data_IF_044967336235
#
_entry.id   IF_044967336235
#
_cell.length_a   1.000
_cell.length_b   1.000
_cell.length_c   1.000
_cell.angle_alpha   90.00
_cell.angle_beta   90.00
_cell.angle_gamma   90.00
#
_symmetry.space_group_name_H-M   'P 1'
#
loop_
_entity.id
_entity.type
_entity.pdbx_description
1 polymer ?
#
# COMPACT_ATOMS: atom_id res chain seq x y z
N UNK A 1 -13.96 14.53 9.83
CA UNK A 1 -12.72 14.06 10.12
C UNK A 1 -12.63 12.57 10.37
N UNK A 2 -12.92 11.27 9.60
CA UNK A 2 -12.73 10.16 9.97
C UNK A 2 -11.57 9.33 11.00
N UNK A 3 -11.65 9.05 11.94
CA UNK A 3 -10.74 7.66 12.75
C UNK A 3 -10.47 6.39 11.59
N UNK A 4 -8.82 6.61 11.49
CA UNK A 4 -8.49 5.08 11.10
C UNK A 4 -8.21 3.85 12.42
N UNK A 5 -9.85 2.93 12.41
CA UNK A 5 -9.93 2.13 13.65
C UNK A 5 -8.35 1.40 12.69
N UNK A 6 -7.64 0.76 13.47
CA UNK A 6 -6.57 -0.38 13.10
C UNK A 6 -6.94 -1.47 14.25
N UNK A 7 -6.95 -3.00 14.10
CA UNK A 7 -6.85 -4.14 14.61
C UNK A 7 -5.70 -4.11 15.34
N UNK A 8 -5.61 -4.36 16.25
CA UNK A 8 -4.39 -4.79 17.44
C UNK A 8 -3.33 -6.09 16.95
N UNK A 9 -3.92 -6.74 16.38
CA UNK A 9 -3.31 -7.93 15.50
C UNK A 9 -4.12 -8.35 14.08
N UNK A 10 -3.35 -9.10 13.24
CA UNK A 10 -3.71 -9.73 11.95
C UNK A 10 -3.52 -9.17 11.11
N UNK A 11 -4.20 -9.80 9.98
CA UNK A 11 -3.97 -9.17 8.33
C UNK A 11 -4.85 -7.97 8.57
N UNK A 12 -3.79 -7.08 7.80
CA UNK A 12 -4.92 -5.77 7.01
C UNK A 12 -4.88 -4.95 5.68
N UNK A 13 -5.88 -6.03 5.18
CA UNK A 13 -5.70 -5.98 3.36
C UNK A 13 -6.35 -4.26 3.35
N UNK A 14 -5.29 -4.24 2.04
CA UNK A 14 -5.14 -2.69 1.70
C UNK A 14 -5.50 -2.87 -0.05
N UNK A 15 -6.11 -1.29 -0.52
CA UNK A 15 -6.34 -1.09 -1.99
C UNK A 15 -5.11 -0.29 -2.09
N UNK A 16 -5.19 -0.42 -3.81
CA UNK A 16 -4.20 0.46 -4.63
C UNK A 16 -4.37 1.68 -4.16
N UNK A 17 -5.41 2.57 -3.58
CA UNK A 17 -5.75 3.66 -2.91
C UNK A 17 -4.65 4.36 -2.53
N UNK A 18 -4.17 2.98 -0.92
CA UNK A 18 -3.62 2.97 -0.08
C UNK A 18 -2.16 3.72 -0.62
N UNK A 19 -1.41 2.65 -1.35
CA UNK A 19 -0.14 2.68 -1.92
C UNK A 19 0.16 4.03 -2.61
N UNK A 20 -0.90 4.42 -3.51
CA UNK A 20 -0.73 5.69 -4.30
C UNK A 20 -0.54 6.73 -3.29
N UNK A 21 -1.74 6.96 -2.32
CA UNK A 21 -1.67 8.33 -1.30
C UNK A 21 -0.49 8.11 -0.55
N UNK A 22 0.21 7.28 -0.59
CA UNK A 22 1.34 6.61 0.66
C UNK A 22 2.71 7.31 -0.30
N UNK A 23 2.84 7.00 -1.40
CA UNK A 23 3.94 7.45 -2.05
C UNK A 23 3.86 8.26 -3.03
N UNK A 24 2.69 9.27 -3.53
CA UNK A 24 2.30 10.59 -3.86
C UNK A 24 2.09 11.90 -2.73
N UNK A 25 1.92 10.99 -1.87
CA UNK A 25 1.72 12.04 -0.33
C UNK A 25 0.88 13.13 -0.43
N UNK A 26 -0.38 12.40 -1.14
CA UNK A 26 -1.64 13.17 -0.98
C UNK A 26 -2.63 13.46 0.31
N UNK A 27 -2.48 14.80 1.10
CA UNK A 27 -3.63 15.38 1.60
C UNK A 27 -5.04 15.29 1.46
N UNK A 28 -5.76 14.87 2.43
CA UNK A 28 -5.45 14.58 3.61
C UNK A 28 -5.41 13.43 3.93
N UNK A 29 -5.20 12.34 3.29
CA UNK A 29 -4.88 10.95 3.20
C UNK A 29 -3.66 10.13 3.75
N UNK A 30 -2.66 11.21 3.26
CA UNK A 30 -1.04 10.95 3.64
C UNK A 30 -1.54 10.91 4.79
N UNK A 31 -1.65 11.94 5.90
CA UNK A 31 -1.60 12.15 6.99
C UNK A 31 -2.39 10.93 7.99
N UNK A 32 -3.72 10.91 7.58
CA UNK A 32 -4.43 9.49 8.03
C UNK A 32 -4.04 8.17 8.09
N UNK A 33 -2.74 8.10 6.59
CA UNK A 33 -2.40 6.64 6.91
C UNK A 33 -1.09 6.55 7.29
N UNK A 34 -0.61 7.67 8.17
CA UNK A 34 0.65 7.16 9.08
C UNK A 34 0.39 6.22 10.08
N UNK A 35 -0.30 6.19 10.72
CA UNK A 35 -0.46 4.93 11.84
C UNK A 35 -0.87 3.74 11.19
N UNK A 36 -1.27 3.75 10.42
CA UNK A 36 -1.36 2.19 9.53
C UNK A 36 0.60 1.61 9.38
N UNK A 37 1.35 2.58 8.53
CA UNK A 37 2.59 2.05 8.50
C UNK A 37 3.50 2.18 9.53
N UNK A 38 3.03 2.78 10.74
CA UNK A 38 4.14 2.93 11.66
C UNK A 38 3.33 1.78 12.40
N UNK A 39 2.38 0.87 13.01
CA UNK A 39 1.74 0.15 13.26
C UNK A 39 2.40 -0.95 12.32
N UNK A 40 2.21 -1.20 11.31
CA UNK A 40 2.96 -2.41 10.13
C UNK A 40 4.39 -2.51 10.42
N UNK A 41 4.76 -1.45 10.32
CA UNK A 41 6.35 -1.12 10.97
C UNK A 41 6.75 -1.85 12.30
N UNK A 42 6.05 -1.41 13.15
CA UNK A 42 5.94 -2.19 14.57
C UNK A 42 6.08 -3.67 14.27
N UNK A 43 5.03 -4.31 13.53
CA UNK A 43 5.10 -5.61 13.39
C UNK A 43 3.44 -5.98 14.37
N UNK A 44 2.68 -4.88 14.46
CA UNK A 44 1.34 -5.07 15.45
C UNK A 44 0.84 -5.80 14.36
N UNK A 45 0.29 -5.97 13.29
CA UNK A 45 -0.42 -6.42 11.39
C UNK A 45 0.81 -6.62 10.55
N UNK A 46 0.03 -7.29 9.64
CA UNK A 46 0.52 -7.49 8.51
C UNK A 46 -0.11 -6.66 7.60
N UNK A 47 0.01 -6.18 6.62
CA UNK A 47 -0.47 -5.73 5.43
C UNK A 47 -0.36 -6.68 4.41
N UNK A 48 -1.47 -6.92 3.91
CA UNK A 48 -1.99 -7.80 2.83
C UNK A 48 -2.74 -6.87 1.64
N UNK A 49 -2.35 -7.52 0.43
CA UNK A 49 -3.11 -7.12 -0.81
C UNK A 49 -3.32 -7.63 -2.00
N UNK A 50 -3.58 -7.77 -3.06
CA UNK A 50 -4.04 -8.29 -3.86
C UNK A 50 -2.74 -8.35 -5.04
N UNK A 51 -2.61 -8.88 -6.29
CA UNK A 51 -1.91 -8.84 -7.44
C UNK A 51 -2.50 -7.33 -8.02
N UNK A 52 -3.62 -7.44 -8.15
CA UNK A 52 -4.22 -6.72 -8.78
C UNK A 52 -3.51 -5.16 -8.63
N UNK A 53 -3.36 -4.90 -7.06
CA UNK A 53 -3.15 -3.67 -6.54
C UNK A 53 -1.78 -3.57 -7.34
N UNK A 54 -0.92 -4.28 -7.98
CA UNK A 54 0.93 -4.24 -8.65
C UNK A 54 0.47 -3.85 -9.66
N UNK A 55 -0.56 -4.02 -10.83
CA UNK A 55 -0.50 -3.49 -12.19
C UNK A 55 -1.73 -1.89 -11.91
N UNK A 56 -2.33 -1.93 -11.35
CA UNK A 56 -2.95 -0.72 -11.19
C UNK A 56 -1.99 0.38 -10.74
N UNK A 57 -1.10 0.46 -9.75
CA UNK A 57 -0.20 1.32 -9.33
C UNK A 57 0.73 1.75 -10.12
N UNK A 58 1.13 0.28 -11.27
CA UNK A 58 2.58 0.29 -12.16
C UNK A 58 1.58 0.89 -13.58
N UNK A 59 0.51 0.96 -13.69
CA UNK A 59 -0.11 1.44 -15.18
C UNK A 59 0.53 2.53 -15.38
N UNK A 60 -0.17 3.53 -14.41
CA UNK A 60 0.22 5.35 -14.46
C UNK A 60 1.48 5.44 -14.91
N UNK A 61 2.80 5.23 -13.84
CA UNK A 61 3.99 5.53 -14.34
C UNK A 61 4.59 4.78 -15.39
N UNK A 62 4.12 3.85 -15.71
CA UNK A 62 4.38 2.54 -17.11
C UNK A 62 4.27 4.05 -18.19
N UNK A 63 3.01 3.97 -18.25
CA UNK A 63 2.36 5.03 -19.31
C UNK A 63 3.09 6.37 -19.30
N UNK A 64 3.23 7.32 -18.05
CA UNK A 64 3.85 8.42 -18.59
C UNK A 64 5.57 8.35 -18.38
N UNK A 65 6.03 7.33 -18.37
CA UNK A 65 7.84 6.94 -18.69
C UNK A 65 8.53 7.56 -17.18
N UNK A 66 7.85 7.49 -15.97
CA UNK A 66 8.11 8.04 -14.89
C UNK A 66 8.67 7.01 -13.89
N UNK A 67 10.31 6.86 -13.94
CA UNK A 67 11.41 5.93 -13.83
C UNK A 67 11.29 5.71 -12.28
N UNK A 68 10.89 7.14 -11.63
CA UNK A 68 10.75 7.50 -10.54
C UNK A 68 9.69 6.72 -9.58
N UNK A 69 8.37 7.47 -10.16
CA UNK A 69 7.61 7.00 -9.51
C UNK A 69 7.26 4.92 -9.77
N UNK A 70 7.78 4.50 -10.95
CA UNK A 70 7.36 3.08 -11.24
C UNK A 70 8.98 2.43 -9.67
N UNK A 71 9.87 3.42 -9.69
CA UNK A 71 10.63 2.77 -8.46
C UNK A 71 10.35 2.71 -7.60
N UNK A 72 9.47 3.81 -6.62
CA UNK A 72 8.80 3.78 -5.70
C UNK A 72 7.81 2.80 -5.15
N UNK A 73 6.92 2.79 -6.16
CA UNK A 73 5.82 1.36 -6.10
C UNK A 73 6.67 0.06 -6.10
N UNK A 74 7.68 -0.11 -6.76
CA UNK A 74 8.79 -1.02 -6.97
C UNK A 74 9.20 -1.16 -5.41
N UNK A 75 9.62 -0.63 -5.14
CA UNK A 75 10.59 -0.65 -3.54
C UNK A 75 9.26 -0.75 -2.47
N UNK A 76 8.26 -0.38 -2.65
CA UNK A 76 7.14 -0.29 -1.22
C UNK A 76 6.80 -2.14 -1.59
N UNK A 77 6.29 -2.05 -2.95
CA UNK A 77 5.61 -3.68 -3.38
C UNK A 77 6.63 -4.68 -2.94
N UNK A 78 7.79 -4.76 -3.35
CA UNK A 78 8.71 -5.94 -3.60
C UNK A 78 9.86 -6.06 -2.22
N UNK A 79 9.54 -4.72 -2.00
CA UNK A 79 11.31 -4.95 -0.58
C UNK A 79 10.54 -4.33 0.82
N UNK A 80 9.69 -4.08 0.56
CA UNK A 80 9.29 -3.93 1.82
C UNK A 80 8.39 -5.47 2.34
N UNK A 81 9.34 -5.94 3.50
CA UNK A 81 8.85 -6.90 4.23
C UNK A 81 7.20 -7.10 4.96
N UNK A 82 6.79 -5.69 4.64
CA UNK A 82 5.18 -5.28 5.55
C UNK A 82 4.31 -5.89 5.07
N UNK A 83 4.37 -5.97 3.29
CA UNK A 83 2.90 -6.19 2.52
C UNK A 83 3.39 -7.46 2.01
N UNK A 84 2.34 -8.31 2.25
CA UNK A 84 2.05 -9.82 1.55
C UNK A 84 0.78 -9.80 0.56
N UNK A 85 1.34 -10.61 -0.85
CA UNK A 85 0.44 -11.03 -1.83
C UNK A 85 0.07 -11.68 -1.27
N UNK A 86 -1.62 -11.55 -1.35
CA UNK A 86 -1.97 -13.05 -1.34
C UNK A 86 -3.19 -13.66 -2.73
N UNK A 87 -2.35 -14.95 -2.64
CA UNK A 87 -3.19 -15.60 -4.28
C UNK A 87 -4.46 -16.89 -3.60
N UNK A 88 -5.47 -17.12 -4.15
CA UNK A 88 -5.89 -16.29 -5.37
C UNK A 88 -7.36 -15.77 -4.89
N UNK A 89 -7.94 -14.27 -5.79
CA UNK A 89 -8.93 -14.17 -6.16
C UNK A 89 -9.40 -15.05 -7.02
N UNK A 90 -10.09 -16.61 -6.52
CA UNK A 90 -10.83 -17.49 -6.86
C UNK A 90 -12.16 -16.97 -6.66
N UNK A 91 -12.73 -16.65 -7.61
CA UNK A 91 -14.73 -16.34 -7.39
C UNK A 91 -15.22 -15.91 -6.17
#
# INVERSE_FOLDING_TARGET
MGTLTLPATGAVYIDANVAIYSIEKIEPYWTLLQPLWVAAHAGHFVIVSSELLFFETLIKPLQQSDLVLEASFRNLLLHSREVQFVFPVCQ
#
